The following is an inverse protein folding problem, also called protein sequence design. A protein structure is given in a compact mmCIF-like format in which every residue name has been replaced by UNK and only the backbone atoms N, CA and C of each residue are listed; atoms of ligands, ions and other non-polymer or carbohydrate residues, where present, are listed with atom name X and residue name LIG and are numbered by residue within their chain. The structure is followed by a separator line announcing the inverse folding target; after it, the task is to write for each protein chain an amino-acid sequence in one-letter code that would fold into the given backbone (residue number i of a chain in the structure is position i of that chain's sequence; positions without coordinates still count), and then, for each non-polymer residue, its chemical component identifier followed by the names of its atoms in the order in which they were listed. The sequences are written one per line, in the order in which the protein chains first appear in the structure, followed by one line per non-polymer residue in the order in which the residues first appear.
data_IF_138779925698
#
_entry.id   IF_138779925698
#
_cell.length_a   1.000
_cell.length_b   1.000
_cell.length_c   1.000
_cell.angle_alpha   90.00
_cell.angle_beta   90.00
_cell.angle_gamma   90.00
#
_symmetry.space_group_name_H-M   'P 1'
#
loop_
_entity.id
_entity.type
_entity.pdbx_description
1 polymer ?
#
# COMPACT_ATOMS: atom_id res chain seq x y z
N UNK A 1 4.46 0.52 24.38
CA UNK A 1 3.78 0.27 23.42
C UNK A 1 3.15 -1.23 23.30
N UNK A 2 2.41 -2.00 22.40
CA UNK A 2 2.05 -3.25 22.64
C UNK A 2 2.79 -4.52 22.66
N UNK A 3 4.62 -4.00 21.55
CA UNK A 3 5.43 -4.54 21.90
C UNK A 3 6.10 -4.86 22.91
N UNK A 4 6.53 -3.71 23.66
CA UNK A 4 7.26 -4.04 24.92
C UNK A 4 6.34 -4.31 25.69
N UNK A 5 4.74 -4.45 25.98
CA UNK A 5 3.89 -5.44 26.53
C UNK A 5 3.84 -6.75 26.67
N UNK A 6 3.71 -7.28 25.38
CA UNK A 6 4.34 -8.56 24.24
C UNK A 6 5.41 -9.37 24.98
N UNK A 7 6.06 -8.64 24.77
CA UNK A 7 8.07 -9.34 25.35
C UNK A 7 7.99 -9.07 26.55
N UNK A 8 7.41 -8.33 27.92
CA UNK A 8 7.42 -8.66 28.80
C UNK A 8 6.18 -9.66 29.03
N UNK A 9 5.17 -10.19 29.09
CA UNK A 9 4.48 -10.73 29.12
C UNK A 9 5.14 -12.27 28.31
N UNK A 10 5.92 -12.29 28.12
CA UNK A 10 6.78 -13.55 27.44
C UNK A 10 5.91 -14.28 26.23
N UNK A 11 5.62 -13.48 25.55
CA UNK A 11 5.06 -13.47 23.95
C UNK A 11 6.40 -13.92 23.16
N UNK A 12 6.31 -15.28 22.61
CA UNK A 12 7.16 -15.97 21.60
C UNK A 12 7.64 -15.27 20.44
N UNK A 13 6.66 -14.75 19.47
CA UNK A 13 6.09 -14.21 18.22
C UNK A 13 5.58 -13.07 18.39
N UNK A 14 5.90 -12.62 17.41
CA UNK A 14 5.24 -11.05 16.49
C UNK A 14 4.49 -11.17 15.31
N UNK A 15 3.52 -11.11 14.92
CA UNK A 15 3.12 -11.03 13.72
C UNK A 15 2.84 -9.56 13.27
N UNK A 16 4.18 -8.51 12.21
CA UNK A 16 3.43 -7.82 12.19
C UNK A 16 2.48 -7.56 10.82
N UNK A 17 1.45 -6.82 10.66
CA UNK A 17 1.12 -6.24 9.37
C UNK A 17 1.85 -4.60 8.68
N UNK A 18 2.75 -4.91 8.02
CA UNK A 18 3.42 -3.96 7.45
C UNK A 18 2.72 -3.50 6.39
N UNK A 19 3.62 -2.97 5.13
CA UNK A 19 2.92 -2.74 3.84
C UNK A 19 4.13 -2.72 2.65
N UNK A 20 3.94 -3.57 1.72
CA UNK A 20 4.87 -3.21 0.43
C UNK A 20 5.59 -2.15 0.11
N UNK A 21 4.74 -1.00 -0.07
CA UNK A 21 5.13 0.41 0.08
C UNK A 21 7.02 0.88 1.12
N UNK A 22 7.01 0.03 1.60
CA UNK A 22 8.11 0.89 2.62
C UNK A 22 9.33 0.35 2.30
N UNK A 23 9.47 -0.30 0.76
CA UNK A 23 10.45 -0.86 0.41
C UNK A 23 11.29 0.36 -0.19
N UNK A 24 10.58 1.34 -0.90
CA UNK A 24 10.40 2.78 -1.24
C UNK A 24 9.87 3.79 -0.35
N UNK A 25 10.90 4.27 1.12
CA UNK A 25 10.26 5.19 1.88
C UNK A 25 10.52 6.66 1.86
N UNK A 26 9.46 6.72 0.94
CA UNK A 26 8.94 8.36 0.83
C UNK A 26 8.30 9.29 1.74
N UNK A 27 7.85 8.65 2.66
CA UNK A 27 6.52 9.33 2.83
C UNK A 27 6.81 9.11 4.94
N UNK A 28 6.37 9.73 5.94
CA UNK A 28 6.51 9.93 7.12
C UNK A 28 5.90 8.10 7.88
N UNK A 29 4.81 8.00 7.34
CA UNK A 29 3.92 7.07 7.39
C UNK A 29 5.26 5.23 7.28
N UNK A 30 5.78 4.94 5.89
CA UNK A 30 6.62 4.13 5.64
C UNK A 30 7.77 4.42 6.62
N UNK A 31 8.69 5.82 6.38
CA UNK A 31 9.92 5.58 7.55
C UNK A 31 9.29 4.84 8.96
N UNK A 32 7.96 5.82 9.77
CA UNK A 32 7.53 4.96 11.31
C UNK A 32 7.22 3.39 10.79
N UNK A 33 7.04 2.87 9.90
CA UNK A 33 6.82 0.87 9.51
C UNK A 33 8.07 0.51 9.39
N UNK A 34 9.05 1.19 8.69
CA UNK A 34 10.34 0.57 8.64
C UNK A 34 11.39 0.92 9.92
N UNK A 35 10.84 1.62 10.77
CA UNK A 35 11.95 1.90 12.07
C UNK A 35 11.05 1.26 12.82
N UNK A 36 10.05 0.95 12.89
CA UNK A 36 9.33 -0.58 14.01
C UNK A 36 9.95 -1.95 13.39
N UNK A 37 10.03 -2.34 11.94
CA UNK A 37 9.89 -3.37 11.53
C UNK A 37 11.76 -3.62 11.92
N UNK A 38 12.60 -2.52 12.25
CA UNK A 38 13.93 -2.74 12.13
C UNK A 38 13.67 -3.12 14.18
N UNK A 39 12.81 -2.65 14.59
CA UNK A 39 12.89 -3.07 16.21
C UNK A 39 12.40 -4.46 16.27
N UNK A 40 12.01 -5.06 15.44
CA UNK A 40 11.65 -6.32 15.68
C UNK A 40 12.77 -7.40 15.00
N UNK A 41 13.55 -7.18 14.02
CA UNK A 41 14.42 -7.88 13.34
C UNK A 41 15.42 -7.76 14.20
N UNK A 42 15.57 -6.55 15.47
CA UNK A 42 16.86 -6.08 15.74
C UNK A 42 16.59 -7.48 17.60
N UNK A 43 15.17 -7.73 17.59
CA UNK A 43 15.08 -8.90 18.77
C UNK A 43 15.20 -10.18 18.55
N UNK A 44 16.38 -10.48 19.45
CA UNK A 44 16.72 -11.89 19.46
C UNK A 44 16.35 -12.86 20.53
N UNK A 45 14.98 -12.53 21.16
CA UNK A 45 14.62 -12.96 22.48
C UNK A 45 13.34 -13.75 21.60
N UNK A 46 12.39 -12.39 20.39
CA UNK A 46 11.27 -13.13 20.28
C UNK A 46 11.70 -12.89 18.67
N UNK A 47 10.45 -14.14 18.35
CA UNK A 47 10.70 -14.34 16.54
C UNK A 47 10.03 -13.14 16.10
N UNK A 48 9.90 -13.38 14.82
CA UNK A 48 8.79 -12.18 14.17
C UNK A 48 8.34 -12.99 13.08
N UNK A 49 6.94 -11.78 12.80
CA UNK A 49 6.69 -12.51 11.03
C UNK A 49 6.73 -11.20 10.41
N UNK A 50 7.20 -10.39 9.38
CA UNK A 50 6.76 -9.13 9.32
C UNK A 50 6.21 -9.19 7.48
N UNK A 51 4.83 -9.13 7.58
CA UNK A 51 4.14 -9.13 6.19
C UNK A 51 3.85 -7.84 5.82
N UNK A 52 4.35 -8.14 4.39
CA UNK A 52 4.51 -6.32 3.59
C UNK A 52 3.31 -7.07 2.36
N UNK A 53 1.58 -6.92 2.31
CA UNK A 53 0.84 -6.89 1.75
C UNK A 53 0.68 -5.85 0.87
N UNK A 54 0.76 -5.68 -0.64
CA UNK A 54 0.16 -5.26 -2.07
C UNK A 54 -1.03 -4.61 -1.42
N UNK A 55 -1.67 -3.58 -2.25
CA UNK A 55 -2.70 -3.39 -2.35
C UNK A 55 -4.24 -4.09 -1.81
N UNK A 56 -5.13 -3.62 -1.25
CA UNK A 56 -6.24 -4.40 -0.31
C UNK A 56 -7.44 -4.02 -1.96
N UNK A 57 -8.06 -5.26 -2.63
CA UNK A 57 -9.43 -4.77 -3.01
C UNK A 57 -10.49 -3.88 -2.39
N UNK A 58 -10.32 -3.66 -1.38
CA UNK A 58 -11.61 -2.26 -0.35
C UNK A 58 -10.59 -1.16 -0.66
N UNK A 59 -9.65 -0.58 -1.07
CA UNK A 59 -8.41 0.68 -1.35
C UNK A 59 -8.87 0.54 -2.52
N UNK A 60 -8.99 -0.23 -3.16
CA UNK A 60 -9.26 -0.01 -5.19
C UNK A 60 -11.29 0.21 -5.73
N UNK A 61 -12.37 0.16 -4.35
CA UNK A 61 -13.44 -0.04 -4.20
C UNK A 61 -13.89 1.35 -4.45
N UNK A 62 -13.05 2.56 -4.03
CA UNK A 62 -13.23 3.82 -4.02
C UNK A 62 -14.25 4.54 -5.01
N UNK A 63 -14.12 4.59 -6.54
CA UNK A 63 -14.90 4.05 -7.36
C UNK A 63 -16.07 3.74 -7.93
N UNK A 64 -16.00 2.69 -7.24
CA UNK A 64 -17.04 1.49 -8.00
C UNK A 64 -18.62 2.17 -7.87
N UNK A 65 -18.93 3.05 -6.97
CA UNK A 65 -20.26 3.57 -6.67
C UNK A 65 -20.32 4.57 -7.76
N UNK A 66 -19.41 5.52 -8.14
CA UNK A 66 -19.40 6.13 -9.06
C UNK A 66 -19.43 5.69 -10.33
N UNK A 67 -18.95 4.66 -11.18
CA UNK A 67 -18.74 4.31 -11.95
C UNK A 67 -20.44 3.06 -12.02
N UNK A 68 -20.90 2.97 -11.02
CA UNK A 68 -22.09 2.19 -11.03
C UNK A 68 -23.44 3.13 -11.56
N UNK A 69 -22.83 4.57 -10.79
CA UNK A 69 -24.15 5.36 -11.20
C UNK A 69 -23.83 6.20 -12.69
N UNK A 70 -23.01 6.13 -13.44
CA UNK A 70 -22.40 6.05 -14.85
C UNK A 70 -21.24 7.28 -14.93
N UNK A 71 -20.62 7.26 -13.47
CA UNK A 71 -19.54 8.39 -13.50
C UNK A 71 -18.14 7.42 -13.92
N UNK A 72 -17.31 8.61 -14.98
CA UNK A 72 -16.22 7.75 -15.59
C UNK A 72 -15.45 7.13 -14.13
N UNK A 73 -14.65 6.35 -14.58
CA UNK A 73 -13.22 5.77 -14.01
C UNK A 73 -11.72 6.91 -14.28
N UNK A 74 -11.86 7.24 -13.08
CA UNK A 74 -10.35 8.47 -13.14
C UNK A 74 -9.26 7.90 -12.58
N UNK A 75 -8.38 7.55 -13.43
CA UNK A 75 -7.14 7.47 -13.50
C UNK A 75 -5.81 8.54 -13.63
N UNK A 76 -4.59 8.25 -13.39
CA UNK A 76 -3.63 9.31 -13.90
C UNK A 76 -2.86 8.86 -14.57
N UNK A 77 -2.12 9.75 -15.85
CA UNK A 77 -0.84 9.32 -15.93
C UNK A 77 -0.94 8.40 -17.71
N UNK A 78 -2.48 8.21 -17.75
CA UNK A 78 -3.02 7.14 -18.78
C UNK A 78 -3.40 5.46 -18.32
N UNK A 79 -3.61 5.34 -16.52
CA UNK A 79 -3.60 4.37 -15.69
C UNK A 79 -2.28 3.48 -15.81
N UNK A 80 -1.28 3.17 -16.34
CA UNK A 80 -0.22 2.52 -16.64
C UNK A 80 0.86 3.18 -15.62
N UNK A 81 1.27 4.60 -14.90
CA UNK A 81 2.55 4.15 -13.48
C UNK A 81 2.16 3.62 -13.10
N UNK A 82 1.27 3.13 -12.46
CA UNK A 82 1.70 2.07 -11.31
C UNK A 82 0.88 0.84 -11.25
N UNK A 83 1.20 -0.51 -11.18
CA UNK A 83 0.73 -1.44 -10.91
C UNK A 83 0.39 -1.84 -9.63
N UNK A 84 -0.39 -3.33 -9.30
CA UNK A 84 -0.43 -3.81 -8.03
C UNK A 84 -1.10 -5.41 -8.11
N UNK A 85 -0.81 -6.09 -7.08
CA UNK A 85 -1.43 -7.58 -7.29
C UNK A 85 -3.02 -7.43 -5.80
N UNK A 86 -3.94 -6.80 -6.08
CA UNK A 86 -4.40 -6.61 -5.35
C UNK A 86 -5.04 -8.15 -4.29
N UNK A 87 -4.96 -8.17 -3.31
CA UNK A 87 -5.16 -9.50 -2.39
C UNK A 87 -6.05 -9.25 -1.39
N UNK A 88 -7.31 -9.87 -0.70
CA UNK A 88 -8.68 -9.73 -0.58
C UNK A 88 -8.09 -10.11 1.15
N UNK A 89 -9.11 -9.36 2.04
CA UNK A 89 -8.73 -9.18 3.52
C UNK A 89 -8.46 -10.96 4.01
N UNK A 90 -9.57 -11.43 3.50
CA UNK A 90 -9.94 -12.99 4.23
C UNK A 90 -8.34 -13.89 3.76
N UNK A 91 -8.31 -13.62 2.73
CA UNK A 91 -6.59 -14.30 2.37
C UNK A 91 -5.26 -13.59 3.11
N UNK A 92 -5.59 -12.44 3.37
CA UNK A 92 -4.32 -11.71 3.73
C UNK A 92 -4.12 -12.28 5.46
N UNK A 93 -5.96 -12.30 5.90
CA UNK A 93 -6.14 -12.77 7.35
C UNK A 93 -5.39 -14.64 7.79
N UNK A 94 -5.76 -15.09 6.37
CA UNK A 94 -5.35 -16.16 6.48
C UNK A 94 -3.73 -16.39 6.46
N UNK A 95 -3.09 -15.95 5.88
CA UNK A 95 -1.57 -15.74 5.91
C UNK A 95 -1.06 -15.36 6.60
N UNK A 96 -1.55 -14.29 7.74
CA UNK A 96 -1.50 -13.88 8.64
C UNK A 96 -1.51 -15.12 9.90
N UNK A 97 -2.75 -15.50 10.12
CA UNK A 97 -2.78 -17.05 10.98
C UNK A 97 -1.87 -17.95 10.89
N UNK A 98 -1.26 -18.45 9.85
CA UNK A 98 -0.64 -19.27 9.08
C UNK A 98 0.86 -18.66 9.46
N UNK A 99 1.47 -17.73 9.80
CA UNK A 99 2.40 -17.03 10.29
C UNK A 99 2.62 -17.54 11.78
N UNK A 100 1.52 -18.27 12.40
CA UNK A 100 1.75 -17.86 13.70
C UNK A 100 2.38 -19.74 13.93
N UNK A 101 1.66 -20.64 12.76
CA UNK A 101 2.27 -22.25 13.25
C UNK A 101 3.27 -22.47 12.41
N UNK A 102 3.49 -21.52 11.24
CA UNK A 102 4.89 -22.28 10.03
C UNK A 102 6.03 -21.84 10.34
N UNK A 103 6.87 -22.38 10.73
CA UNK A 103 8.13 -22.31 11.27
C UNK A 103 9.01 -21.57 10.30
N UNK A 104 9.00 -22.26 8.93
CA UNK A 104 9.58 -21.55 7.85
C UNK A 104 9.32 -19.54 7.44
N UNK A 105 8.35 -18.92 8.20
CA UNK A 105 7.66 -17.70 8.06
C UNK A 105 8.41 -17.05 9.61
N UNK A 106 9.10 -18.05 10.25
CA UNK A 106 9.82 -17.15 11.25
C UNK A 106 10.89 -15.82 10.61
N UNK A 107 11.22 -15.22 11.34
CA UNK A 107 12.32 -14.05 10.96
C UNK A 107 12.41 -13.72 9.85
N UNK A 108 11.64 -13.76 8.96
CA UNK A 108 11.38 -13.25 7.57
C UNK A 108 10.54 -11.67 7.42
N UNK A 109 10.99 -11.40 6.54
CA UNK A 109 9.99 -10.03 5.80
C UNK A 109 9.20 -10.94 4.75
N UNK A 110 8.31 -10.94 4.86
CA UNK A 110 7.09 -11.76 3.72
C UNK A 110 6.36 -10.96 2.86
N UNK A 111 6.75 -10.55 1.57
CA UNK A 111 5.63 -9.97 0.57
C UNK A 111 4.44 -10.81 0.04
N UNK A 112 3.52 -10.81 -0.05
CA UNK A 112 2.25 -10.92 -0.15
C UNK A 112 1.35 -10.58 -1.09
N UNK A 113 0.84 -10.68 -2.05
CA UNK A 113 -0.24 -10.24 -3.10
C UNK A 113 -1.44 -11.57 -3.36
N UNK A 114 -2.49 -10.71 -4.37
CA UNK A 114 -3.21 -11.53 -4.43
C UNK A 114 -2.68 -12.31 -5.95
N UNK A 115 -3.63 -13.31 -5.88
CA UNK A 115 -3.26 -14.38 -7.82
C UNK A 115 -3.31 -13.55 -8.73
N UNK A 116 -2.53 -14.35 -9.64
CA UNK A 116 -2.93 -13.53 -11.00
C UNK A 116 -1.65 -12.78 -11.70
N UNK A 117 -1.75 -11.71 -12.30
CA UNK A 117 -0.97 -10.74 -12.92
C UNK A 117 -1.24 -9.37 -12.09
N UNK A 118 -0.26 -8.78 -12.62
CA UNK A 118 -0.12 -7.64 -11.84
C UNK A 118 -1.10 -6.77 -12.78
N UNK A 119 -2.19 -5.56 -11.92
CA UNK A 119 -3.17 -5.02 -12.25
C UNK A 119 -2.82 -3.62 -12.41
N UNK A 120 -2.68 -3.28 -13.81
CA UNK A 120 -2.57 -1.04 -13.58
C UNK A 120 -3.94 -0.43 -13.56
N UNK A 121 -3.73 0.77 -13.23
CA UNK A 121 -5.21 1.16 -12.82
C UNK A 121 -5.93 1.13 -13.86
N UNK A 122 -5.52 0.96 -15.12
CA UNK A 122 -6.91 1.05 -16.76
C UNK A 122 -7.16 -0.01 -16.31
N UNK A 123 -6.21 -1.52 -16.44
CA UNK A 123 -6.87 -2.66 -16.64
C UNK A 123 -7.57 -3.33 -14.96
N UNK A 124 -7.59 -2.44 -13.79
CA UNK A 124 -8.64 -2.39 -12.78
C UNK A 124 -9.92 -1.51 -13.28
N UNK A 125 -10.03 -0.72 -14.19
CA UNK A 125 -11.08 0.63 -14.50
C UNK A 125 -11.68 -0.78 -15.65
N UNK A 126 -11.22 -1.42 -16.61
CA UNK A 126 -11.87 -2.30 -17.92
C UNK A 126 -12.20 -3.44 -16.98
N UNK A 127 -11.39 -4.04 -15.78
CA UNK A 127 -12.27 -5.05 -15.23
C UNK A 127 -13.82 -4.62 -14.53
N UNK A 128 -13.48 -3.75 -13.86
CA UNK A 128 -14.59 -3.02 -12.75
C UNK A 128 -15.94 -2.40 -13.95
N UNK A 129 -15.37 -1.75 -14.91
CA UNK A 129 -16.59 -1.85 -16.22
C UNK A 129 -17.27 -3.09 -17.03
N UNK A 130 -16.60 -4.11 -17.26
CA UNK A 130 -17.07 -5.31 -17.68
C UNK A 130 -17.66 -6.08 -16.52
N UNK A 131 -17.38 -5.69 -14.91
CA UNK A 131 -18.09 -6.46 -14.09
C UNK A 131 -19.86 -6.01 -14.00
N UNK A 132 -19.33 -4.80 -14.13
CA UNK A 132 -20.94 -3.74 -14.11
C UNK A 132 -22.23 -4.06 -15.31
N UNK A 133 -21.18 -4.72 -16.17
CA UNK A 133 -21.96 -4.54 -17.56
C UNK A 133 -22.51 -3.59 -18.09
N UNK A 134 -21.41 -2.56 -18.49
CA UNK A 134 -21.48 -1.01 -18.69
C UNK A 134 -20.42 -0.94 -19.49
N UNK A 135 -20.65 0.34 -20.38
CA UNK A 135 -19.92 0.91 -21.71
C UNK A 135 -18.86 1.21 -20.48
N UNK A 136 -17.52 1.35 -21.43
CA UNK A 136 -16.01 1.83 -20.39
C UNK A 136 -16.24 3.28 -20.83
N UNK A 137 -16.03 3.85 -19.39
CA UNK A 137 -16.18 5.43 -19.55
C UNK A 137 -14.95 5.76 -18.62
N UNK A 138 -13.11 6.04 -19.57
CA UNK A 138 -11.81 6.22 -18.63
C UNK A 138 -11.70 7.75 -18.81
N UNK A 139 -11.30 8.15 -17.68
CA UNK A 139 -11.10 9.64 -17.56
C UNK A 139 -9.51 9.72 -17.40
N UNK A 140 -8.25 10.04 -17.96
CA UNK A 140 -6.86 10.23 -17.70
C UNK A 140 -7.13 11.56 -16.97
N UNK A 141 -6.47 11.77 -16.36
CA UNK A 141 -6.30 12.57 -15.55
C UNK A 141 -4.24 13.41 -15.90
N UNK A 142 -3.68 14.11 -15.59
CA UNK A 142 -2.31 14.36 -15.81
C UNK A 142 -1.98 13.94 -14.50
N UNK A 143 -0.62 13.66 -14.63
CA UNK A 143 -0.17 13.20 -13.00
C UNK A 143 0.08 15.06 -12.06
N UNK A 144 0.90 15.73 -13.60
CA UNK A 144 0.89 16.98 -12.55
C UNK A 144 0.10 18.03 -12.41
N UNK A 145 -1.26 17.52 -12.38
CA UNK A 145 -2.47 18.03 -11.45
C UNK A 145 -2.25 18.12 -9.95
N UNK A 146 -2.02 16.95 -9.91
CA UNK A 146 -2.05 16.78 -8.26
C UNK A 146 -0.30 17.34 -7.89
N UNK A 147 0.56 17.65 -8.36
CA UNK A 147 1.98 18.19 -8.35
C UNK A 147 1.76 19.53 -7.80
N UNK A 148 1.32 20.51 -8.74
CA UNK A 148 1.15 21.97 -8.18
C UNK A 148 0.16 22.11 -6.37
N UNK A 149 -1.01 21.85 -6.53
CA UNK A 149 -1.63 21.71 -4.93
C UNK A 149 -1.03 21.61 -4.23
N UNK A 150 -0.26 19.84 -4.00
CA UNK A 150 0.96 19.64 -3.19
C UNK A 150 1.45 20.93 -2.80
N UNK A 151 2.76 20.86 -3.87
CA UNK A 151 3.83 22.15 -3.41
C UNK A 151 3.12 23.27 -3.00
N UNK A 152 2.14 23.82 -3.03
CA UNK A 152 1.10 25.20 -2.68
C UNK A 152 0.99 24.61 -0.67
N UNK A 153 0.72 22.99 -0.46
CA UNK A 153 0.13 22.93 0.50
C UNK A 153 1.76 22.48 1.03
N UNK A 154 2.42 22.21 0.92
CA UNK A 154 4.31 21.76 0.90
C UNK A 154 4.71 23.02 1.61
N UNK A 155 4.46 24.37 0.88
CA UNK A 155 5.09 25.74 1.09
C UNK A 155 4.40 26.34 2.22
N UNK A 156 3.06 25.71 2.38
CA UNK A 156 2.30 26.92 3.53
C UNK A 156 2.13 25.52 4.66
N UNK A 157 2.72 24.55 4.55
CA UNK A 157 3.15 23.79 5.82
C UNK A 157 4.24 24.24 6.76
N UNK A 158 5.11 24.98 5.79
CA UNK A 158 6.31 25.69 6.70
C UNK A 158 5.92 26.84 7.74
N UNK A 159 4.99 27.61 7.20
CA UNK A 159 4.39 28.38 8.29
C UNK A 159 3.34 28.22 8.98
N UNK A 160 2.28 27.19 8.58
CA UNK A 160 1.22 26.70 9.23
C UNK A 160 1.22 25.14 9.43
N UNK A 161 1.87 24.57 10.89
CA UNK A 161 2.24 23.37 11.10
C UNK A 161 1.10 22.60 10.80
N UNK A 162 -0.66 23.19 11.29
CA UNK A 162 -1.85 22.35 11.08
C UNK A 162 -2.29 21.35 10.01
N UNK A 163 -1.20 22.26 8.83
CA UNK A 163 -1.44 22.18 7.47
C UNK A 163 -0.71 20.74 6.50
N UNK A 164 0.29 20.18 7.47
CA UNK A 164 0.91 19.10 7.52
C UNK A 164 0.61 18.10 6.73
N UNK A 165 -0.23 18.18 7.63
CA UNK A 165 -1.28 15.90 7.50
C UNK A 165 -2.07 15.99 6.59
N UNK A 166 -2.37 17.43 6.09
CA UNK A 166 -3.44 17.72 4.72
C UNK A 166 -2.32 17.60 3.47
N UNK A 167 -0.99 18.46 3.69
CA UNK A 167 -0.08 18.65 2.62
C UNK A 167 0.52 16.44 2.36
N UNK A 168 0.68 15.72 3.91
CA UNK A 168 1.13 14.72 3.87
C UNK A 168 -0.01 13.74 3.13
N UNK A 169 -1.05 13.39 3.10
CA UNK A 169 -2.31 13.30 2.64
C UNK A 169 -2.03 13.10 1.11
N UNK A 170 -1.68 14.47 0.80
CA UNK A 170 -1.35 14.77 -0.78
C UNK A 170 -0.39 14.16 -1.37
N UNK A 171 0.67 13.59 -0.48
CA UNK A 171 1.70 12.99 -1.11
C UNK A 171 1.44 11.80 -0.77
N UNK A 172 0.60 10.97 0.16
CA UNK A 172 0.33 9.50 0.04
C UNK A 172 -0.56 9.37 -0.93
N UNK A 173 -1.79 10.32 -1.88
CA UNK A 173 -2.31 10.14 -3.01
C UNK A 173 -1.29 10.21 -4.16
N UNK A 174 -0.37 10.95 -3.90
CA UNK A 174 0.43 11.04 -5.30
C UNK A 174 1.52 9.90 -5.61
N UNK A 175 1.97 9.27 -4.45
CA UNK A 175 2.55 8.18 -4.14
C UNK A 175 2.09 7.03 -4.64
N UNK A 176 0.71 6.90 -4.57
CA UNK A 176 -0.27 5.46 -5.01
C UNK A 176 -0.49 5.75 -6.18
N UNK A 177 -0.44 7.00 -6.89
CA UNK A 177 -0.75 6.99 -8.06
C UNK A 177 0.24 6.77 -8.82
N UNK A 178 1.48 7.00 -8.74
CA UNK A 178 2.40 6.72 -9.41
C UNK A 178 3.80 5.61 -9.05
N UNK A 179 3.83 4.87 -8.14
CA UNK A 179 4.58 3.79 -7.40
C UNK A 179 3.48 2.49 -7.68
N UNK A 180 4.58 1.65 -7.84
CA UNK A 180 3.78 0.42 -8.31
C UNK A 180 3.80 -0.15 -6.76
N UNK A 181 2.52 -1.02 -6.33
CA UNK A 181 2.35 -2.21 -5.27
C UNK A 181 2.87 -3.76 -5.67
N UNK A 182 4.54 -3.74 -6.12
CA UNK A 182 4.76 -5.04 -6.43
C UNK A 182 6.19 -4.93 -5.37
N UNK A 183 6.90 -6.39 -5.87
CA UNK A 183 8.18 -6.18 -4.55
C UNK A 183 9.19 -5.52 -6.15
N UNK A 184 10.07 -4.36 -5.42
CA UNK A 184 11.38 -4.29 -5.90
C UNK A 184 12.25 -4.77 -5.67
N UNK A 185 12.89 -5.05 -7.08
CA UNK A 185 14.42 -5.68 -7.49
C UNK A 185 15.64 -4.62 -7.80
N UNK A 186 15.82 -4.41 -6.55
CA UNK A 186 17.41 -3.76 -6.05
C UNK A 186 18.37 -3.67 -7.36
N UNK A 187 18.66 -4.73 -7.66
CA UNK A 187 19.48 -4.93 -8.82
C UNK A 187 19.61 -4.64 -10.53
N UNK A 188 17.87 -4.86 -10.44
CA UNK A 188 17.52 -4.26 -11.93
C UNK A 188 16.61 -3.14 -11.54
N UNK A 189 16.75 -2.46 -11.08
CA UNK A 189 15.83 -0.91 -10.55
C UNK A 189 14.36 -1.02 -11.33
N UNK A 190 13.88 -2.60 -10.88
CA UNK A 190 12.04 -2.03 -11.55
C UNK A 190 11.41 -3.28 -10.65
N UNK A 191 10.04 -3.04 -10.87
CA UNK A 191 9.05 -3.60 -10.34
C UNK A 191 8.77 -4.83 -10.44
#
# INVERSE_FOLDING_TARGET
NTYEQGRAAGVAHYVLLSAICVQKPLLEFQKAKLAFEAVLQADEEMSHSIVRPTAFFKSLGGQVESCRKGGPYVMFGGGTLASCKPISEADLARFMADCIHDESKRNQVLPIGGPGPALSAREQGEMLFRALNKPERMLSVPIALMDAPIAVLDALSRLFPDINDTAEFGRIGRYYASESMLVWDEQKQCY
#
